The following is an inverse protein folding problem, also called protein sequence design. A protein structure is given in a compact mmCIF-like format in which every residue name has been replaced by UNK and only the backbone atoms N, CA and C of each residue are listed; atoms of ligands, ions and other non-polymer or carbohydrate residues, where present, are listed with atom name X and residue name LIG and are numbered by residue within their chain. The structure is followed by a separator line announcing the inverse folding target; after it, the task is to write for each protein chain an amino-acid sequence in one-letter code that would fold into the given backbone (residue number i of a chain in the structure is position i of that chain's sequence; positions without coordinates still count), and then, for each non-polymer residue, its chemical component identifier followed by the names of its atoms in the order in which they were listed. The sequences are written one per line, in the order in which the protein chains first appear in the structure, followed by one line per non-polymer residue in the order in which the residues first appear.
data_IF_891272391689
#
_entry.id   IF_891272391689
#
_cell.length_a   1.000
_cell.length_b   1.000
_cell.length_c   1.000
_cell.angle_alpha   90.00
_cell.angle_beta   90.00
_cell.angle_gamma   90.00
#
_symmetry.space_group_name_H-M   'P 1'
#
loop_
_entity.id
_entity.type
_entity.pdbx_description
1 polymer ?
#
# COMPACT_ATOMS: atom_id res chain seq x y z
N UNK A 1 14.45 12.40 -13.09
CA UNK A 1 13.67 12.33 -12.20
C UNK A 1 12.75 10.65 -12.71
N UNK A 2 12.94 10.26 -11.67
CA UNK A 2 12.17 8.44 -12.15
C UNK A 2 10.69 9.04 -12.15
N UNK A 3 9.83 8.24 -12.75
CA UNK A 3 8.06 8.68 -12.58
C UNK A 3 8.22 7.41 -11.80
N UNK A 4 8.92 6.26 -11.35
CA UNK A 4 9.06 5.13 -10.51
C UNK A 4 8.84 5.68 -9.15
N UNK A 5 9.00 6.58 -8.97
CA UNK A 5 9.16 7.44 -6.95
C UNK A 5 7.93 7.53 -7.26
N UNK A 6 7.15 7.93 -8.21
CA UNK A 6 5.37 8.52 -7.67
C UNK A 6 4.62 7.49 -8.68
N UNK A 7 3.65 7.32 -7.62
CA UNK A 7 2.89 6.22 -8.11
C UNK A 7 1.31 6.27 -7.98
N UNK A 8 0.59 6.04 -9.25
CA UNK A 8 -0.70 5.97 -8.87
C UNK A 8 -1.62 4.76 -8.23
N UNK A 9 -2.77 5.03 -8.28
CA UNK A 9 -3.92 3.93 -7.56
C UNK A 9 -3.24 2.80 -7.72
N UNK A 10 -3.50 2.78 -9.44
CA UNK A 10 -3.36 1.45 -10.10
C UNK A 10 -2.19 1.05 -10.03
N UNK A 11 -1.06 1.77 -9.95
CA UNK A 11 0.33 1.24 -10.06
C UNK A 11 0.82 0.32 -8.80
N UNK A 12 -0.39 1.06 -7.34
CA UNK A 12 -0.33 0.62 -6.37
C UNK A 12 -0.53 -0.88 -6.38
N UNK A 13 -1.88 -0.84 -6.99
CA UNK A 13 -2.49 -1.73 -6.80
C UNK A 13 -2.07 -2.57 -7.20
N UNK A 14 -1.43 -2.86 -8.57
CA UNK A 14 -0.17 -3.79 -8.96
C UNK A 14 0.70 -4.06 -8.38
N UNK A 15 1.65 -3.20 -8.03
CA UNK A 15 2.92 -3.57 -6.61
C UNK A 15 2.54 -4.23 -5.82
N UNK A 16 1.57 -4.14 -4.95
CA UNK A 16 0.97 -4.71 -3.71
C UNK A 16 -0.04 -6.16 -4.33
N UNK A 17 -0.42 -6.07 -5.76
CA UNK A 17 -1.21 -7.18 -6.37
C UNK A 17 -2.67 -7.38 -5.63
N UNK A 18 -2.64 -6.51 -5.51
CA UNK A 18 -4.56 -6.16 -4.90
C UNK A 18 -5.12 -5.44 -6.38
N UNK A 19 -6.70 -5.22 -5.65
CA UNK A 19 -7.55 -4.75 -6.70
C UNK A 19 -7.29 -3.31 -6.43
N UNK A 20 -7.71 -1.86 -7.32
CA UNK A 20 -8.00 -0.67 -6.93
C UNK A 20 -8.76 -0.58 -5.94
N UNK A 21 -9.93 -1.22 -6.08
CA UNK A 21 -10.73 -1.20 -4.69
C UNK A 21 -10.28 -1.17 -3.39
N UNK A 22 -9.21 -2.24 -3.38
CA UNK A 22 -8.25 -2.63 -2.00
C UNK A 22 -7.94 -1.42 -1.26
N UNK A 23 -7.07 -0.80 -2.42
CA UNK A 23 -6.76 0.55 -2.51
C UNK A 23 -6.90 1.54 -1.99
N UNK A 24 -8.66 1.70 -2.38
CA UNK A 24 -9.49 2.78 -1.91
C UNK A 24 -9.80 2.47 -0.86
N UNK A 25 -10.10 1.46 -0.47
CA UNK A 25 -10.83 1.23 0.86
C UNK A 25 -9.56 1.02 1.68
N UNK A 26 -8.06 1.04 2.29
CA UNK A 26 -7.30 1.26 2.62
C UNK A 26 -6.99 2.34 2.79
N UNK A 27 -7.14 3.31 1.36
CA UNK A 27 -6.95 4.67 1.50
C UNK A 27 -8.77 5.31 2.89
N UNK A 28 -9.63 5.05 2.64
CA UNK A 28 -11.05 5.35 3.31
C UNK A 28 -10.51 4.88 4.66
N UNK A 29 -10.21 4.10 5.12
CA UNK A 29 -9.24 3.58 6.37
C UNK A 29 -8.84 4.50 6.83
N UNK A 30 -7.58 5.02 6.53
CA UNK A 30 -6.72 5.53 6.94
C UNK A 30 -5.31 4.96 7.43
N UNK A 31 -5.47 3.80 6.03
CA UNK A 31 -4.39 2.82 6.73
C UNK A 31 -3.01 2.79 5.87
N UNK A 32 -3.19 3.46 4.68
CA UNK A 32 -2.24 3.42 3.76
C UNK A 32 -1.48 5.07 3.52
N UNK A 33 -0.21 5.31 3.88
CA UNK A 33 0.03 6.50 3.21
C UNK A 33 0.06 6.91 1.65
N UNK A 34 -0.49 7.95 1.40
CA UNK A 34 -1.06 8.62 -0.19
C UNK A 34 -1.05 10.26 -0.07
N UNK A 35 -0.80 10.61 -1.28
CA UNK A 35 -0.80 12.34 -1.23
C UNK A 35 -2.05 12.29 -1.99
N UNK A 36 -2.64 13.38 -1.46
CA UNK A 36 -3.59 13.87 -2.37
C UNK A 36 -3.51 15.18 -2.69
N UNK A 37 -3.60 15.34 -4.55
CA UNK A 37 -3.25 16.50 -5.46
C UNK A 37 -4.46 17.36 -5.55
N UNK A 38 -3.84 18.67 -5.49
CA UNK A 38 -4.95 19.85 -5.28
C UNK A 38 -5.59 19.67 -6.73
N UNK A 39 -7.38 19.73 -6.58
CA UNK A 39 -7.35 19.77 -7.75
C UNK A 39 -9.15 20.67 -7.87
N UNK A 40 -9.18 21.05 -8.69
CA UNK A 40 -10.87 21.72 -8.05
C UNK A 40 -11.74 20.45 -8.53
N UNK A 41 -13.07 20.71 -7.66
CA UNK A 41 -13.82 19.30 -8.34
C UNK A 41 -14.02 18.58 -6.92
N UNK A 42 -14.68 17.67 -7.08
CA UNK A 42 -15.12 16.91 -5.77
C UNK A 42 -14.05 16.17 -5.57
N UNK A 43 -13.34 15.34 -6.42
CA UNK A 43 -12.51 14.57 -6.01
C UNK A 43 -11.10 14.80 -6.16
N UNK A 44 -10.60 14.39 -5.88
CA UNK A 44 -8.83 14.55 -5.63
C UNK A 44 -8.33 13.28 -6.18
N UNK A 45 -7.30 13.97 -7.04
CA UNK A 45 -6.45 12.35 -7.47
C UNK A 45 -5.42 12.61 -6.67
N UNK A 46 -5.03 10.96 -6.52
CA UNK A 46 -3.90 11.12 -5.55
C UNK A 46 -3.06 10.04 -6.17
N UNK A 47 -1.61 10.58 -5.27
CA UNK A 47 -0.60 10.03 -5.79
C UNK A 47 0.55 9.03 -4.28
N UNK A 48 0.92 8.61 -5.07
CA UNK A 48 1.78 7.30 -3.48
C UNK A 48 3.02 7.75 -3.86
N UNK A 49 3.86 7.74 -2.76
CA UNK A 49 5.39 8.02 -3.16
C UNK A 49 5.92 6.28 -2.59
N UNK A 50 6.97 5.76 -3.11
CA UNK A 50 7.59 4.43 -3.41
C UNK A 50 7.89 4.36 -1.93
N UNK A 51 8.69 5.62 -1.74
CA UNK A 51 9.27 5.37 -0.54
C UNK A 51 8.41 5.17 0.77
N UNK A 52 7.64 5.92 0.71
CA UNK A 52 6.68 5.61 1.97
C UNK A 52 5.74 4.26 1.69
N UNK A 53 5.56 3.85 0.63
CA UNK A 53 4.98 2.58 0.41
C UNK A 53 5.72 1.45 0.94
N UNK A 54 6.96 1.70 0.83
CA UNK A 54 7.77 0.56 1.23
C UNK A 54 8.06 0.79 2.51
N UNK A 55 8.02 1.95 3.42
CA UNK A 55 8.58 1.76 4.80
C UNK A 55 7.21 1.31 5.55
N UNK A 56 5.86 1.82 4.71
CA UNK A 56 4.65 1.21 5.55
C UNK A 56 5.07 -0.78 5.15
N UNK A 57 5.08 -0.51 4.20
CA UNK A 57 4.94 -2.27 4.02
C UNK A 57 6.11 -2.62 5.07
N UNK A 58 7.27 -2.45 5.37
CA UNK A 58 8.17 -2.89 5.96
C UNK A 58 7.80 -2.42 7.60
N UNK A 59 6.95 -1.51 7.74
CA UNK A 59 6.59 -1.79 9.56
C UNK A 59 5.84 -2.69 9.76
N UNK A 60 4.65 -3.25 8.65
CA UNK A 60 3.76 -4.06 8.78
C UNK A 60 4.35 -5.27 8.88
N UNK A 61 5.30 -5.83 8.00
CA UNK A 61 6.68 -6.99 8.19
C UNK A 61 6.06 -7.94 8.95
N UNK A 62 5.79 -8.50 9.30
CA UNK A 62 5.64 -9.71 10.44
C UNK A 62 7.04 -10.44 10.40
N UNK A 63 7.77 -10.50 11.35
CA UNK A 63 9.04 -11.45 11.22
C UNK A 63 8.48 -12.54 12.08
N UNK A 64 8.63 -13.76 11.53
CA UNK A 64 8.55 -15.23 11.84
C UNK A 64 10.16 -15.41 12.83
N UNK A 65 10.51 -15.00 13.59
CA UNK A 65 11.97 -15.73 14.09
C UNK A 65 11.46 -16.62 14.38
N UNK A 66 10.72 -17.08 15.20
CA UNK A 66 10.24 -18.32 15.34
C UNK A 66 9.32 -19.08 15.27
N UNK A 67 9.46 -20.01 14.33
CA UNK A 67 7.96 -20.43 13.77
C UNK A 67 7.29 -21.34 14.29
N UNK A 68 6.38 -21.15 14.95
CA UNK A 68 5.47 -22.13 15.81
C UNK A 68 5.09 -23.03 14.87
N UNK A 69 5.35 -24.12 14.59
CA UNK A 69 4.96 -24.70 13.66
C UNK A 69 3.33 -24.53 13.86
N UNK A 70 3.41 -24.82 13.07
CA UNK A 70 1.64 -24.56 13.07
C UNK A 70 1.65 -23.39 12.36
N UNK A 71 1.89 -22.92 12.02
CA UNK A 71 1.11 -21.95 11.57
C UNK A 71 1.43 -21.27 10.46
N UNK A 72 2.00 -21.99 10.46
CA UNK A 72 1.35 -20.84 10.06
C UNK A 72 1.09 -20.86 9.02
N UNK A 73 1.31 -20.84 9.47
CA UNK A 73 0.86 -20.41 9.03
C UNK A 73 0.58 -20.00 8.59
N UNK A 74 0.54 -19.99 8.28
CA UNK A 74 0.56 -19.30 8.12
C UNK A 74 0.06 -19.50 7.03
N UNK A 75 0.43 -19.15 6.72
CA UNK A 75 0.12 -18.56 6.74
C UNK A 75 -0.41 -18.89 6.07
N UNK A 76 -0.29 -19.04 6.16
CA UNK A 76 -0.43 -19.21 6.01
C UNK A 76 -1.04 -19.63 4.84
N UNK A 77 -0.39 -19.59 5.10
CA UNK A 77 -0.34 -19.37 5.08
C UNK A 77 -0.45 -19.24 4.98
#
# INVERSE_FOLDING_TARGET
MSTGDILTKRDIAELLQVSERTVERWMAEGSIPYVPLPKRGAWSEVRFLRSEILDWMRKRTIKSIRVPHGVAHVQGA
#
